data_IF_437734276673
#
_entry.id   IF_437734276673
#
_cell.length_a   1.000
_cell.length_b   1.000
_cell.length_c   1.000
_cell.angle_alpha   90.00
_cell.angle_beta   90.00
_cell.angle_gamma   90.00
#
_symmetry.space_group_name_H-M   'P 1'
#
loop_
_entity.id
_entity.type
_entity.pdbx_description
1 polymer ?
#
# COMPACT_ATOMS: atom_id res chain seq x y z
N UNK A 1 23.08 -20.35 -13.37
CA UNK A 1 23.08 -19.11 -12.42
C UNK A 1 23.16 -18.09 -13.20
N UNK A 2 22.31 -16.97 -14.00
CA UNK A 2 22.68 -15.85 -14.58
C UNK A 2 22.41 -14.49 -14.03
N UNK A 3 23.65 -14.35 -13.76
CA UNK A 3 23.60 -12.90 -12.88
C UNK A 3 22.62 -11.65 -13.26
N UNK A 4 22.56 -11.89 -14.61
CA UNK A 4 21.49 -11.07 -15.04
C UNK A 4 19.76 -10.91 -14.52
N UNK A 5 19.04 -12.28 -14.26
CA UNK A 5 18.17 -12.26 -13.99
C UNK A 5 17.47 -11.77 -12.38
N UNK A 6 18.46 -11.92 -11.29
CA UNK A 6 18.07 -11.46 -10.79
C UNK A 6 18.22 -9.62 -9.95
N UNK A 7 19.52 -9.02 -10.96
CA UNK A 7 19.52 -7.56 -11.23
C UNK A 7 18.23 -7.08 -11.71
N UNK A 8 17.81 -7.76 -12.80
CA UNK A 8 16.73 -6.84 -13.31
C UNK A 8 15.71 -7.38 -12.43
N UNK A 9 15.40 -8.18 -11.71
CA UNK A 9 14.41 -8.34 -10.96
C UNK A 9 14.37 -7.15 -9.41
N UNK A 10 15.49 -7.15 -9.27
CA UNK A 10 15.92 -6.29 -7.97
C UNK A 10 15.70 -4.62 -8.58
N UNK A 11 16.02 -4.10 -9.20
CA UNK A 11 16.18 -3.02 -10.53
C UNK A 11 14.33 -2.71 -10.62
N UNK A 12 13.59 -3.97 -11.29
CA UNK A 12 11.60 -3.80 -11.23
C UNK A 12 11.16 -3.37 -9.64
N UNK A 13 11.76 -4.21 -8.97
CA UNK A 13 11.06 -3.37 -7.37
C UNK A 13 11.61 -2.55 -6.91
N UNK A 14 13.02 -2.22 -7.22
CA UNK A 14 13.15 -0.96 -6.96
C UNK A 14 13.16 0.13 -7.64
N UNK A 15 12.28 0.06 -9.09
CA UNK A 15 11.96 1.02 -9.49
C UNK A 15 10.39 1.36 -9.34
N UNK A 16 9.89 0.37 -9.12
CA UNK A 16 8.77 0.29 -8.47
C UNK A 16 8.37 0.83 -6.96
N UNK A 17 9.38 0.62 -6.38
CA UNK A 17 9.60 1.24 -4.57
C UNK A 17 9.61 3.01 -5.19
N UNK A 18 10.17 3.25 -5.87
CA UNK A 18 11.15 4.16 -6.14
C UNK A 18 10.20 5.69 -6.56
N UNK A 19 9.24 5.03 -7.88
CA UNK A 19 8.02 5.75 -8.57
C UNK A 19 7.12 6.22 -7.34
N UNK A 20 6.90 4.86 -6.40
CA UNK A 20 5.97 4.91 -5.10
C UNK A 20 6.17 6.00 -4.14
N UNK A 21 7.48 6.36 -3.99
CA UNK A 21 8.01 7.26 -3.25
C UNK A 21 8.07 8.49 -3.81
N UNK A 22 8.39 8.38 -5.04
CA UNK A 22 8.51 9.92 -6.11
C UNK A 22 7.13 10.86 -6.15
N UNK A 23 6.08 9.77 -6.54
CA UNK A 23 4.51 10.38 -7.11
C UNK A 23 4.01 11.54 -5.45
N UNK A 24 4.32 10.75 -4.04
CA UNK A 24 3.86 11.41 -3.44
C UNK A 24 5.02 13.07 -3.35
N UNK A 25 6.05 12.68 -3.50
CA UNK A 25 6.83 13.56 -2.63
C UNK A 25 7.06 14.81 -4.32
N UNK A 26 6.51 14.27 -5.92
CA UNK A 26 6.36 15.70 -6.58
C UNK A 26 5.03 16.33 -6.48
N UNK A 27 3.87 15.34 -5.98
CA UNK A 27 2.50 16.32 -5.88
C UNK A 27 2.09 16.63 -4.50
N UNK A 28 3.09 16.57 -3.24
CA UNK A 28 3.71 16.75 -2.19
C UNK A 28 3.17 19.01 -2.16
N UNK A 29 4.04 19.83 -3.08
CA UNK A 29 3.72 21.04 -3.27
C UNK A 29 2.89 21.47 -3.30
N UNK A 30 1.84 20.66 -4.82
CA UNK A 30 0.71 20.92 -5.06
C UNK A 30 -0.36 20.73 -3.79
N UNK A 31 -0.26 19.87 -3.29
CA UNK A 31 -1.26 19.25 -2.43
C UNK A 31 -1.31 20.30 -0.88
N UNK A 32 -0.49 20.67 -0.57
CA UNK A 32 0.36 21.87 0.08
C UNK A 32 -0.21 22.72 0.16
N UNK A 33 -0.33 23.59 -1.44
CA UNK A 33 -1.47 24.92 -2.15
C UNK A 33 -2.52 24.40 -1.95
N UNK A 34 -3.06 23.85 -2.18
CA UNK A 34 -4.69 22.86 -2.24
C UNK A 34 -5.34 22.71 -1.29
N UNK A 35 -4.94 22.38 -0.32
CA UNK A 35 -5.61 21.98 0.93
C UNK A 35 -5.09 22.76 2.63
N UNK A 36 -5.75 23.39 3.27
CA UNK A 36 -5.54 23.47 4.17
C UNK A 36 -4.73 22.74 5.25
N UNK A 37 -3.79 23.23 6.21
CA UNK A 37 -2.83 22.45 7.31
C UNK A 37 -3.80 21.46 7.98
N UNK A 38 -5.02 21.76 8.43
CA UNK A 38 -6.01 21.20 9.42
C UNK A 38 -6.49 19.39 8.30
N UNK A 39 -6.74 20.14 7.20
CA UNK A 39 -7.24 18.95 6.16
C UNK A 39 -5.97 17.97 5.82
N UNK A 40 -4.74 18.60 6.12
CA UNK A 40 -3.68 17.34 5.47
C UNK A 40 -3.37 16.61 6.36
N UNK A 41 -3.62 17.74 8.19
CA UNK A 41 -3.27 16.69 9.22
C UNK A 41 -3.95 15.44 9.19
N UNK A 42 -5.56 15.75 9.01
CA UNK A 42 -6.14 14.47 9.38
C UNK A 42 -5.91 13.58 7.83
N UNK A 43 -5.67 13.74 7.06
CA UNK A 43 -4.93 12.98 6.12
C UNK A 43 -3.49 11.68 6.22
N UNK A 44 -2.87 12.90 7.01
CA UNK A 44 -1.48 12.21 7.40
C UNK A 44 -1.97 10.90 8.77
N UNK A 45 -2.42 11.57 9.19
CA UNK A 45 -2.95 10.42 9.90
C UNK A 45 -3.64 8.87 9.75
N UNK A 46 -4.43 9.42 9.04
CA UNK A 46 -4.89 8.09 8.30
C UNK A 46 -4.23 7.24 7.44
N UNK A 47 -3.16 8.09 6.34
CA UNK A 47 -2.48 7.74 5.27
C UNK A 47 -1.06 6.64 6.31
N UNK A 48 -0.07 7.25 7.93
CA UNK A 48 0.61 6.92 8.30
C UNK A 48 0.12 5.27 8.56
N UNK A 49 -0.98 5.20 9.63
CA UNK A 49 -1.64 4.13 9.88
C UNK A 49 -2.21 3.01 8.69
N UNK A 50 -2.70 3.29 7.74
CA UNK A 50 -2.71 2.78 5.95
C UNK A 50 -1.60 2.09 5.55
N UNK A 51 -0.44 3.25 5.55
CA UNK A 51 0.78 2.40 5.50
C UNK A 51 1.65 1.91 6.30
N UNK A 52 1.67 2.13 7.39
CA UNK A 52 2.06 0.94 8.70
C UNK A 52 1.54 -0.51 8.13
N UNK A 53 0.17 -0.47 7.71
CA UNK A 53 -0.61 -1.36 7.62
C UNK A 53 -0.36 -2.27 6.45
N UNK A 54 -0.35 -2.12 5.30
CA UNK A 54 0.43 -2.36 4.23
C UNK A 54 1.64 -2.94 4.55
N UNK A 55 2.78 -2.24 5.38
CA UNK A 55 3.74 -3.05 5.43
C UNK A 55 4.10 -4.25 5.77
N UNK A 56 2.99 -4.27 6.65
CA UNK A 56 2.77 -5.88 7.77
C UNK A 56 2.30 -6.72 6.62
N UNK A 57 0.62 -6.25 5.65
CA UNK A 57 0.50 -6.99 5.57
C UNK A 57 0.51 -8.00 4.05
N UNK A 58 1.36 -7.26 3.49
CA UNK A 58 2.85 -7.12 2.35
C UNK A 58 3.83 -8.32 2.74
N UNK A 59 4.07 -8.04 4.31
CA UNK A 59 4.70 -8.83 4.73
C UNK A 59 6.34 -9.38 4.03
N UNK A 60 7.04 -8.73 3.65
CA UNK A 60 7.93 -8.79 2.22
C UNK A 60 7.73 -9.88 1.53
N UNK A 61 6.52 -11.13 1.36
CA UNK A 61 6.45 -11.81 -0.06
C UNK A 61 6.70 -11.45 -0.95
N UNK A 62 6.95 -10.00 -1.62
CA UNK A 62 7.85 -9.39 -3.13
C UNK A 62 9.18 -10.06 -2.67
N UNK A 63 10.44 -10.73 -2.05
CA UNK A 63 11.37 -10.68 -1.42
C UNK A 63 11.36 -12.33 -2.09
N UNK A 64 10.20 -13.15 -1.07
CA UNK A 64 10.23 -14.38 -1.86
C UNK A 64 10.06 -15.03 -2.78
N UNK A 65 8.82 -14.30 -3.64
CA UNK A 65 8.75 -14.24 -5.17
C UNK A 65 10.19 -14.75 -5.88
N UNK A 66 11.19 -13.22 -5.81
CA UNK A 66 12.49 -13.00 -6.06
C UNK A 66 13.30 -14.05 -5.83
N UNK A 67 13.25 -14.98 -5.37
CA UNK A 67 14.19 -16.19 -4.62
C UNK A 67 13.89 -17.44 -5.21
N UNK A 68 12.53 -17.78 -5.71
CA UNK A 68 11.78 -18.98 -6.09
C UNK A 68 12.25 -19.05 -7.90
N UNK A 69 13.00 -20.00 -8.04
CA UNK A 69 13.32 -20.08 -9.49
C UNK A 69 12.64 -21.01 -10.84
N UNK A 70 11.80 -22.03 -9.54
CA UNK A 70 10.85 -22.57 -10.52
C UNK A 70 9.36 -21.88 -11.23
N UNK A 71 9.15 -21.82 -12.44
CA UNK A 71 7.93 -21.54 -12.52
C UNK A 71 6.39 -21.79 -12.15
N UNK A 72 6.45 -22.87 -11.65
CA UNK A 72 5.32 -23.32 -10.90
C UNK A 72 5.15 -22.72 -9.80
N UNK A 73 6.43 -22.54 -8.81
CA UNK A 73 6.40 -22.08 -7.66
C UNK A 73 6.03 -20.64 -7.51
N UNK A 74 6.95 -20.32 -8.60
CA UNK A 74 6.69 -19.09 -8.87
C UNK A 74 4.97 -18.06 -8.89
N UNK A 75 4.28 -19.13 -9.54
CA UNK A 75 2.98 -18.53 -10.14
C UNK A 75 1.75 -18.72 -8.50
N UNK A 76 2.38 -19.95 -7.84
CA UNK A 76 1.68 -19.79 -6.58
C UNK A 76 1.64 -19.45 -5.73
N UNK A 77 3.17 -18.64 -5.18
CA UNK A 77 3.31 -17.44 -4.51
C UNK A 77 2.81 -16.13 -5.34
N UNK A 78 3.13 -15.90 -6.48
CA UNK A 78 2.33 -14.72 -7.41
C UNK A 78 0.68 -14.69 -6.64
N UNK A 79 0.19 -15.86 -6.65
CA UNK A 79 -1.62 -16.00 -6.44
C UNK A 79 -1.02 -15.83 -5.01
N UNK A 80 -0.37 -16.43 -4.19
CA UNK A 80 -1.08 -15.80 -2.30
C UNK A 80 -0.66 -14.50 -2.33
N UNK A 81 0.14 -13.93 -3.26
CA UNK A 81 0.71 -12.50 -2.87
C UNK A 81 -0.76 -11.78 -3.29
N UNK A 82 -1.37 -11.92 -4.62
CA UNK A 82 -2.13 -11.78 -4.91
C UNK A 82 -3.74 -11.73 -3.67
N UNK A 83 -4.03 -12.76 -3.48
CA UNK A 83 -5.06 -12.92 -2.10
C UNK A 83 -4.84 -12.31 -1.14
N UNK A 84 -3.35 -12.42 -0.45
CA UNK A 84 -3.24 -11.35 0.43
C UNK A 84 -3.33 -10.00 0.09
N UNK A 85 -2.87 -9.17 -1.37
CA UNK A 85 -3.16 -7.99 -1.33
C UNK A 85 -5.00 -7.59 -1.43
N UNK A 86 -5.72 -8.56 -1.64
CA UNK A 86 -7.46 -8.60 -2.31
C UNK A 86 -7.44 -8.18 -0.45
N UNK A 87 -7.07 -9.42 0.30
CA UNK A 87 -7.71 -9.40 1.56
C UNK A 87 -7.38 -8.12 2.19
N UNK A 88 -6.13 -7.61 2.24
CA UNK A 88 -5.97 -6.32 2.75
C UNK A 88 -6.77 -5.38 2.48
N UNK A 89 -6.95 -5.05 1.02
CA UNK A 89 -7.89 -4.18 0.12
C UNK A 89 -8.93 -4.12 0.64
N UNK A 90 -9.28 -5.35 1.00
CA UNK A 90 -11.00 -5.49 1.10
C UNK A 90 -10.73 -5.10 2.95
N UNK A 91 -10.12 -5.49 3.92
CA UNK A 91 -9.83 -5.08 5.03
C UNK A 91 -10.00 -3.75 5.19
N UNK A 92 -9.01 -2.87 4.16
CA UNK A 92 -8.56 -1.24 4.72
C UNK A 92 -10.47 -1.10 4.15
N UNK A 93 -10.80 -1.38 3.24
CA UNK A 93 -12.73 -0.68 2.80
C UNK A 93 -13.22 -1.36 4.04
N UNK A 94 -13.57 -2.25 4.56
CA UNK A 94 -14.24 -2.97 5.66
C UNK A 94 -13.93 -1.69 6.89
N UNK A 95 -12.79 -1.12 7.37
CA UNK A 95 -12.20 -0.89 8.39
C UNK A 95 -12.66 1.14 8.20
N UNK A 96 -12.77 1.10 6.87
CA UNK A 96 -12.73 2.60 6.25
C UNK A 96 -14.88 3.01 6.39
N UNK A 97 -15.03 1.79 5.79
CA UNK A 97 -16.85 1.90 5.79
C UNK A 97 -17.23 1.90 7.41
N UNK A 98 -16.88 1.05 7.74
CA UNK A 98 -17.31 0.75 9.48
C UNK A 98 -16.52 2.62 9.62
N UNK A 99 -15.73 3.00 9.82
CA UNK A 99 -15.61 4.61 10.29
C UNK A 99 -16.31 5.64 9.88
N UNK A 100 -16.81 5.64 8.31
CA UNK A 100 -17.63 5.99 7.82
C UNK A 100 -19.10 5.84 8.55
N UNK A 101 -19.56 4.85 8.28
CA UNK A 101 -20.83 4.59 8.97
C UNK A 101 -20.78 5.05 10.62
N UNK A 102 -19.79 5.00 11.30
CA UNK A 102 -19.82 5.20 13.02
C UNK A 102 -19.41 6.88 12.84
N UNK A 103 -18.91 7.84 11.75
CA UNK A 103 -18.92 8.92 11.98
C UNK A 103 -20.34 9.73 11.54
N UNK A 104 -21.21 8.95 11.21
CA UNK A 104 -22.33 9.39 9.58
C UNK A 104 -23.52 9.84 11.46
N UNK A 105 -22.91 8.06 12.13
CA UNK A 105 -23.90 8.12 13.58
C UNK A 105 -23.20 9.03 14.76
N UNK A 106 -22.28 9.35 14.48
CA UNK A 106 -21.80 10.73 15.37
C UNK A 106 -22.09 12.08 15.52
N UNK A 107 -22.52 12.58 13.86
CA UNK A 107 -23.16 13.44 13.07
C UNK A 107 -24.50 13.52 13.16
N UNK A 108 -25.28 12.57 13.15
CA UNK A 108 -26.72 12.28 13.87
C UNK A 108 -26.83 12.52 15.31
N UNK A 109 -26.44 12.10 15.83
CA UNK A 109 -26.07 11.63 17.77
C UNK A 109 -26.34 13.12 18.27
N UNK A 110 -25.26 14.24 17.37
CA UNK A 110 -24.98 15.30 17.47
C UNK A 110 -26.24 16.96 17.33
N UNK A 111 -27.03 16.23 16.84
CA UNK A 111 -28.48 17.09 16.03
C UNK A 111 -29.33 16.91 17.16
#
# INVERSE_FOLDING_TARGET
MTSHSLKRATLTLLAGSALAQAIPLLLGPWIARLYTPAEYGQFSLVWTVASNLAVVGCARYEFALALETGEEGAASLLALCLRMLLAMTAMAIVVGGAWMIWADLSLAAAL
#
